data_IF_074533942889
#
_entry.id   IF_074533942889
#
_cell.length_a   1.000
_cell.length_b   1.000
_cell.length_c   1.000
_cell.angle_alpha   90.00
_cell.angle_beta   90.00
_cell.angle_gamma   90.00
#
_symmetry.space_group_name_H-M   'P 1'
#
loop_
_entity.id
_entity.type
_entity.pdbx_description
1 polymer ?
#
# COMPACT_ATOMS: atom_id res chain seq x y z
N UNK A 1 9.99 -22.63 23.84
CA UNK A 1 9.96 -21.25 23.42
C UNK A 1 10.50 -20.84 21.97
N UNK A 2 9.55 -20.86 20.98
CA UNK A 2 8.17 -21.01 21.17
C UNK A 2 8.28 -20.87 19.46
N UNK A 3 7.96 -21.20 18.59
CA UNK A 3 7.70 -21.00 17.09
C UNK A 3 6.08 -20.51 16.82
N UNK A 4 5.28 -20.61 18.10
CA UNK A 4 4.21 -19.87 18.08
C UNK A 4 4.25 -18.66 18.67
N UNK A 5 5.27 -18.33 19.28
CA UNK A 5 5.42 -16.77 20.09
C UNK A 5 6.31 -15.82 18.54
N UNK A 6 6.68 -16.34 17.94
CA UNK A 6 7.32 -15.22 16.70
C UNK A 6 5.85 -15.35 15.36
N UNK A 7 5.03 -16.01 15.78
CA UNK A 7 4.13 -16.26 14.88
C UNK A 7 2.82 -15.50 15.15
N UNK A 8 2.33 -15.14 16.49
CA UNK A 8 1.60 -14.63 17.17
C UNK A 8 1.52 -13.25 17.35
N UNK A 9 2.75 -12.15 17.33
CA UNK A 9 2.85 -11.14 17.08
C UNK A 9 3.45 -10.94 15.70
N UNK A 10 2.24 -11.03 14.40
CA UNK A 10 2.31 -11.32 12.92
C UNK A 10 2.62 -9.71 12.39
N UNK A 11 3.02 -9.00 13.49
CA UNK A 11 3.54 -7.37 13.22
C UNK A 11 4.80 -7.70 12.94
N UNK A 12 5.94 -8.61 12.88
CA UNK A 12 7.06 -8.57 13.19
C UNK A 12 7.47 -8.56 11.68
N UNK A 13 8.40 -7.48 11.18
CA UNK A 13 8.96 -6.50 10.42
C UNK A 13 9.83 -7.57 9.05
N UNK A 14 10.08 -8.04 10.20
CA UNK A 14 11.78 -9.06 9.47
C UNK A 14 10.63 -10.72 8.61
N UNK A 15 9.63 -10.59 8.25
CA UNK A 15 8.74 -11.59 7.60
C UNK A 15 8.41 -10.46 6.15
N UNK A 16 8.63 -9.35 6.28
CA UNK A 16 7.94 -8.44 5.11
C UNK A 16 9.08 -7.82 4.04
N UNK A 17 8.72 -8.16 2.84
CA UNK A 17 10.05 -8.06 1.58
C UNK A 17 9.90 -6.12 1.79
N UNK A 18 10.48 -5.26 2.27
CA UNK A 18 10.82 -4.07 2.77
C UNK A 18 10.83 -3.51 0.75
N UNK A 19 11.06 -4.68 -0.41
CA UNK A 19 11.46 -3.23 -1.43
C UNK A 19 10.10 -2.62 -1.99
N UNK A 20 10.70 -1.08 -2.61
CA UNK A 20 9.72 -0.83 -3.09
C UNK A 20 8.25 -1.22 -3.98
N UNK A 21 8.82 -2.20 -5.25
CA UNK A 21 8.17 -2.69 -5.56
C UNK A 21 6.91 -3.65 -5.24
N UNK A 22 7.59 -4.18 -4.25
CA UNK A 22 6.63 -5.35 -3.19
C UNK A 22 5.45 -4.66 -2.27
N UNK A 23 5.92 -3.27 -1.27
CA UNK A 23 5.42 -2.65 -0.83
C UNK A 23 4.18 -1.75 -1.45
N UNK A 24 4.70 -1.41 -2.58
CA UNK A 24 3.74 -0.68 -3.51
C UNK A 24 2.39 -1.75 -4.05
N UNK A 25 2.72 -3.01 -3.97
CA UNK A 25 1.67 -3.85 -4.82
C UNK A 25 0.78 -4.28 -3.54
N UNK A 26 1.43 -4.93 -2.46
CA UNK A 26 0.96 -4.86 -0.86
C UNK A 26 -0.40 -3.74 -0.89
N UNK A 27 0.05 -2.29 -0.65
CA UNK A 27 -0.30 -1.11 -0.15
C UNK A 27 -1.88 -1.43 -1.23
N UNK A 28 -1.96 -1.50 -2.75
CA UNK A 28 -2.46 -1.32 -3.65
C UNK A 28 -3.61 -2.52 -3.39
N UNK A 29 -3.21 -3.65 -3.30
CA UNK A 29 -4.14 -4.69 -3.08
C UNK A 29 -5.06 -4.48 -1.31
N UNK A 30 -4.49 -3.52 -0.07
CA UNK A 30 -5.00 -3.15 0.63
C UNK A 30 -5.75 -2.41 0.51
N UNK A 31 -5.92 -1.15 -0.58
CA UNK A 31 -6.40 -0.58 -1.01
C UNK A 31 -7.76 -1.09 -1.76
N UNK A 32 -7.53 -2.22 -2.20
CA UNK A 32 -8.54 -2.88 -2.89
C UNK A 32 -9.40 -3.71 -1.94
N UNK A 33 -9.10 -3.91 -0.90
CA UNK A 33 -9.89 -4.97 0.36
C UNK A 33 -10.60 -3.51 1.11
N UNK A 34 -10.06 -2.66 1.14
CA UNK A 34 -10.24 -1.70 2.01
C UNK A 34 -11.45 -0.93 1.19
N UNK A 35 -11.39 -0.32 -0.10
CA UNK A 35 -12.71 -0.38 -0.97
C UNK A 35 -13.86 -1.27 -1.14
N UNK A 36 -13.82 -2.28 -1.12
CA UNK A 36 -14.84 -3.42 -1.13
C UNK A 36 -15.33 -3.68 0.16
N UNK A 37 -14.65 -3.85 0.82
CA UNK A 37 -14.60 -4.45 2.31
C UNK A 37 -15.04 -3.89 3.64
N UNK A 38 -14.91 -2.32 3.61
CA UNK A 38 -15.25 -1.82 4.64
C UNK A 38 -17.05 -0.93 4.94
N UNK A 39 -16.88 -1.03 5.67
CA UNK A 39 -18.57 -1.24 6.12
C UNK A 39 -19.30 0.13 6.03
N UNK A 40 -17.75 0.82 6.60
CA UNK A 40 -18.42 2.44 6.35
C UNK A 40 -18.08 3.55 5.31
N UNK A 41 -18.21 4.75 4.81
CA UNK A 41 -17.46 5.27 3.73
C UNK A 41 -16.49 5.78 4.21
N UNK A 42 -15.98 6.38 5.11
CA UNK A 42 -15.03 6.37 5.51
C UNK A 42 -13.62 5.66 5.02
N UNK A 43 -13.81 4.19 5.57
CA UNK A 43 -12.68 2.90 5.22
C UNK A 43 -13.12 2.95 3.83
N UNK A 44 -13.66 3.11 2.91
CA UNK A 44 -14.18 3.03 1.40
C UNK A 44 -13.95 4.07 0.77
N UNK A 45 -13.50 5.44 1.09
CA UNK A 45 -12.75 6.36 0.58
C UNK A 45 -11.71 6.65 1.32
N UNK A 46 -10.69 6.14 2.09
CA UNK A 46 -9.41 6.57 2.75
C UNK A 46 -8.85 5.67 1.18
N UNK A 47 -8.61 4.91 0.46
CA UNK A 47 -7.64 4.47 -0.90
C UNK A 47 -8.03 5.39 -1.83
N UNK A 48 -8.97 6.61 -2.16
CA UNK A 48 -8.46 7.43 -3.46
C UNK A 48 -7.39 8.52 -3.01
N UNK A 49 -7.31 8.83 -2.01
CA UNK A 49 -6.08 9.61 -1.47
C UNK A 49 -4.93 8.93 -1.95
N UNK A 50 -4.68 7.64 -1.20
CA UNK A 50 -3.52 6.58 -1.57
C UNK A 50 -3.25 6.63 -2.66
N UNK A 51 -4.54 5.95 -3.67
CA UNK A 51 -4.05 5.38 -4.85
C UNK A 51 -3.96 7.17 -6.01
N UNK A 52 -4.34 7.95 -5.55
CA UNK A 52 -3.95 9.33 -6.42
C UNK A 52 -2.71 9.30 -6.15
N UNK A 53 -1.76 9.81 -4.93
CA UNK A 53 -0.31 9.50 -4.73
C UNK A 53 0.59 8.97 -5.30
N UNK A 54 0.08 7.48 -5.60
CA UNK A 54 0.68 6.51 -6.10
C UNK A 54 0.75 6.52 -7.27
N UNK A 55 -0.22 7.45 -7.82
CA UNK A 55 -0.34 7.33 -9.58
C UNK A 55 0.32 8.28 -9.94
N UNK A 56 -0.08 9.56 -9.18
CA UNK A 56 0.45 11.45 -10.01
C UNK A 56 1.49 11.22 -9.36
N UNK A 57 2.34 10.95 -8.01
CA UNK A 57 3.86 11.00 -7.46
C UNK A 57 4.54 9.69 -6.79
N UNK A 58 4.66 8.78 -7.83
CA UNK A 58 5.02 7.76 -7.33
C UNK A 58 7.02 7.62 -6.63
N UNK A 59 7.50 8.65 -6.94
CA UNK A 59 8.79 9.63 -6.44
C UNK A 59 8.37 9.48 -5.22
N UNK A 60 7.44 9.92 -4.43
CA UNK A 60 7.77 10.40 -2.86
C UNK A 60 7.79 9.04 -2.28
N UNK A 61 7.42 7.73 -3.33
CA UNK A 61 7.10 6.27 -2.79
C UNK A 61 8.56 5.53 -3.02
N UNK A 62 9.60 6.60 -3.90
CA UNK A 62 11.07 5.78 -4.06
C UNK A 62 10.36 4.52 -5.21
N UNK A 63 9.43 5.07 -6.56
CA UNK A 63 9.36 4.78 -7.85
C UNK A 63 10.00 5.83 -8.84
N UNK A 64 10.16 5.14 -9.96
CA UNK A 64 10.21 6.15 -11.08
C UNK A 64 9.14 6.98 -11.39
N UNK A 65 9.99 8.43 -11.21
CA UNK A 65 8.46 9.52 -11.44
C UNK A 65 8.02 8.78 -12.84
N UNK A 66 6.66 9.32 -13.34
CA UNK A 66 5.91 9.06 -14.63
C UNK A 66 6.72 10.54 -15.32
N UNK A 67 6.76 10.05 -16.72
CA UNK A 67 6.90 11.28 -17.43
C UNK A 67 6.18 11.83 -18.27
N UNK A 68 6.41 13.37 -17.88
CA UNK A 68 5.48 14.44 -17.59
C UNK A 68 4.56 14.05 -18.62
N UNK A 69 3.37 13.79 -18.41
CA UNK A 69 1.94 14.31 -19.98
C UNK A 69 2.09 15.04 -19.88
N UNK A 70 2.54 15.92 -20.40
CA UNK A 70 2.24 17.72 -20.81
C UNK A 70 0.17 18.02 -20.57
N UNK A 71 0.23 18.53 -20.13
CA UNK A 71 -1.13 19.01 -20.28
C UNK A 71 -1.16 20.08 -21.16
N UNK A 72 -1.92 19.76 -22.23
CA UNK A 72 -2.08 20.92 -23.16
C UNK A 72 -3.19 21.94 -22.24
#
# INVERSE_FOLDING_TARGET
AGYLEDALYSRAPDRIDVGVAAQTALLRDLCNTMKYGSLCALGGFTPYPVLSALDHFPEDFGAAAPVPQAAE
#
